data_IF_224446186164
#
_entry.id   IF_224446186164
#
_cell.length_a   1.000
_cell.length_b   1.000
_cell.length_c   1.000
_cell.angle_alpha   90.00
_cell.angle_beta   90.00
_cell.angle_gamma   90.00
#
_symmetry.space_group_name_H-M   'P 1'
#
loop_
_entity.id
_entity.type
_entity.pdbx_description
1 polymer ?
#
# COMPACT_ATOMS: atom_id res chain seq x y z
N UNK A 1 8.98 -18.17 -19.44
CA UNK A 1 8.23 -17.04 -17.88
C UNK A 1 7.91 -16.22 -18.48
N UNK A 2 8.49 -15.48 -19.36
CA UNK A 2 8.45 -13.84 -20.08
C UNK A 2 6.56 -13.70 -20.22
N UNK A 3 6.14 -14.83 -20.89
CA UNK A 3 4.59 -14.97 -21.25
C UNK A 3 4.00 -14.41 -20.40
N UNK A 4 4.10 -14.90 -18.88
CA UNK A 4 3.10 -14.88 -17.50
C UNK A 4 2.81 -13.28 -17.01
N UNK A 5 4.25 -12.42 -16.68
CA UNK A 5 3.94 -11.03 -16.60
C UNK A 5 2.78 -10.48 -17.55
N UNK A 6 3.36 -10.81 -18.71
CA UNK A 6 1.88 -10.32 -19.26
C UNK A 6 0.29 -10.82 -19.52
N UNK A 7 -0.10 -12.10 -18.75
CA UNK A 7 -1.15 -12.03 -19.18
C UNK A 7 -2.02 -11.85 -16.73
N UNK A 8 -0.85 -11.04 -16.42
CA UNK A 8 -1.07 -10.84 -15.01
C UNK A 8 -1.96 -8.81 -16.10
N UNK A 9 -1.35 -8.75 -17.08
CA UNK A 9 -1.55 -7.08 -17.41
C UNK A 9 -2.69 -6.72 -17.87
N UNK A 10 -3.57 -7.72 -18.02
CA UNK A 10 -5.01 -7.41 -18.72
C UNK A 10 -6.35 -7.53 -17.55
N UNK A 11 -6.77 -6.78 -16.90
CA UNK A 11 -8.28 -6.81 -16.65
C UNK A 11 -8.49 -7.01 -15.42
N UNK A 12 -7.30 -7.25 -14.69
CA UNK A 12 -7.80 -7.81 -13.16
C UNK A 12 -7.76 -6.60 -12.08
N UNK A 13 -8.74 -6.75 -11.45
CA UNK A 13 -9.01 -5.76 -10.09
C UNK A 13 -7.65 -5.93 -9.02
N UNK A 14 -7.02 -4.97 -8.58
CA UNK A 14 -5.94 -4.87 -7.93
C UNK A 14 -6.11 -6.04 -6.88
N UNK A 15 -6.57 -6.28 -6.15
CA UNK A 15 -7.00 -7.13 -4.92
C UNK A 15 -6.44 -8.64 -5.53
N UNK A 16 -7.62 -8.88 -6.80
CA UNK A 16 -7.43 -10.08 -7.56
C UNK A 16 -5.70 -10.24 -8.22
N UNK A 17 -4.73 -9.10 -8.47
CA UNK A 17 -3.66 -9.47 -8.46
C UNK A 17 -2.69 -9.50 -7.85
N UNK A 18 -3.06 -8.75 -6.84
CA UNK A 18 -2.19 -8.84 -5.67
C UNK A 18 -2.53 -10.25 -4.84
N UNK A 19 -3.22 -11.02 -5.15
CA UNK A 19 -3.40 -12.91 -5.07
C UNK A 19 -2.63 -13.25 -5.65
N UNK A 20 -2.85 -13.14 -6.67
CA UNK A 20 -1.75 -14.07 -7.88
C UNK A 20 -0.61 -13.60 -7.57
N UNK A 21 -0.29 -12.40 -7.46
CA UNK A 21 1.39 -12.24 -7.02
C UNK A 21 1.44 -13.12 -5.74
N UNK A 22 1.14 -13.16 -4.66
CA UNK A 22 1.47 -14.01 -3.91
C UNK A 22 1.44 -15.29 -3.69
N UNK A 23 0.85 -15.81 -5.15
CA UNK A 23 0.54 -17.29 -5.20
C UNK A 23 1.87 -17.85 -5.84
N UNK A 24 2.24 -17.02 -7.08
CA UNK A 24 3.65 -17.04 -7.61
C UNK A 24 4.68 -16.83 -6.57
N UNK A 25 5.46 -15.71 -5.49
CA UNK A 25 5.98 -15.69 -5.00
C UNK A 25 6.25 -16.91 -4.17
N UNK A 26 4.96 -17.57 -3.49
CA UNK A 26 5.08 -18.72 -2.64
C UNK A 26 5.28 -20.03 -3.88
N UNK A 27 4.80 -20.06 -4.63
CA UNK A 27 5.17 -21.74 -5.61
C UNK A 27 6.87 -21.03 -6.51
N UNK A 28 7.53 -19.96 -6.20
CA UNK A 28 8.67 -19.63 -6.40
C UNK A 28 9.68 -19.75 -5.38
N UNK A 29 9.15 -20.00 -4.02
CA UNK A 29 9.62 -19.87 -2.99
C UNK A 29 10.59 -18.42 -2.42
N UNK A 30 10.17 -17.61 -3.07
CA UNK A 30 10.65 -16.37 -3.16
C UNK A 30 12.04 -16.09 -3.58
N UNK A 31 12.32 -16.86 -4.66
CA UNK A 31 14.13 -17.21 -5.16
C UNK A 31 14.03 -16.08 -6.19
N UNK A 32 12.98 -16.18 -6.72
CA UNK A 32 12.89 -14.48 -7.83
C UNK A 32 14.10 -13.40 -7.48
N UNK A 33 14.81 -13.13 -8.79
CA UNK A 33 16.09 -11.76 -8.07
C UNK A 33 14.96 -10.62 -7.63
N UNK A 34 14.04 -9.92 -8.46
CA UNK A 34 13.20 -8.86 -7.85
C UNK A 34 12.48 -8.85 -6.62
N UNK A 35 12.52 -9.84 -6.28
CA UNK A 35 11.60 -10.20 -4.53
C UNK A 35 13.24 -10.29 -3.89
N UNK A 36 14.14 -11.03 -4.30
CA UNK A 36 15.05 -11.09 -3.17
C UNK A 36 16.16 -9.50 -2.93
N UNK A 37 16.26 -8.83 -4.15
CA UNK A 37 16.10 -7.58 -4.03
C UNK A 37 15.52 -6.60 -3.66
N UNK A 38 13.71 -6.89 -3.01
CA UNK A 38 12.88 -6.13 -2.49
C UNK A 38 13.15 -6.66 -0.72
N UNK A 39 13.62 -7.74 -0.51
CA UNK A 39 13.75 -8.56 0.67
C UNK A 39 15.35 -7.92 0.72
N UNK A 40 16.13 -7.72 0.74
CA UNK A 40 17.87 -6.91 0.95
C UNK A 40 17.04 -5.66 0.94
N UNK A 41 16.78 -5.04 0.59
CA UNK A 41 15.43 -3.48 0.90
C UNK A 41 15.31 -3.11 2.09
N UNK A 42 14.19 -4.56 2.50
CA UNK A 42 13.94 -4.45 3.63
C UNK A 42 14.52 -4.90 4.56
N UNK A 43 15.61 -5.86 4.03
CA UNK A 43 16.55 -6.37 5.64
C UNK A 43 15.46 -7.61 5.89
N UNK A 44 15.25 -7.83 5.02
CA UNK A 44 14.19 -9.33 5.38
C UNK A 44 15.03 -10.62 4.42
N UNK A 45 14.79 -11.58 5.27
CA UNK A 45 15.23 -13.17 4.55
C UNK A 45 13.92 -13.78 4.04
N UNK A 46 14.53 -14.68 2.94
CA UNK A 46 13.19 -15.81 2.69
C UNK A 46 12.48 -16.67 3.51
N UNK A 47 13.26 -17.05 4.70
CA UNK A 47 13.17 -17.77 6.09
C UNK A 47 12.10 -17.30 6.52
N UNK A 48 12.16 -15.30 6.76
CA UNK A 48 11.13 -14.98 7.11
C UNK A 48 9.76 -14.92 6.65
N UNK A 49 9.62 -15.19 5.58
CA UNK A 49 8.41 -15.29 4.81
C UNK A 49 7.91 -16.93 4.77
N UNK A 50 8.92 -18.08 4.93
CA UNK A 50 8.56 -19.20 4.89
C UNK A 50 7.80 -19.85 6.03
N UNK A 51 6.75 -20.46 5.93
CA UNK A 51 6.07 -21.32 7.36
C UNK A 51 6.97 -21.99 8.18
N UNK A 52 7.00 -21.75 9.28
CA UNK A 52 8.02 -22.69 10.24
C UNK A 52 7.20 -24.15 10.73
N UNK A 53 7.82 -25.05 10.92
CA UNK A 53 7.19 -26.01 11.37
C UNK A 53 7.41 -25.83 13.13
N UNK A 54 5.91 -25.92 13.01
CA UNK A 54 5.14 -25.85 14.41
C UNK A 54 6.03 -26.60 15.42
N UNK A 55 6.59 -27.82 15.18
CA UNK A 55 7.60 -28.33 16.08
C UNK A 55 9.06 -27.64 16.70
N UNK A 56 9.21 -26.44 15.97
CA UNK A 56 10.73 -25.68 15.84
C UNK A 56 10.32 -24.41 17.42
N UNK A 57 9.53 -24.58 18.16
CA UNK A 57 9.00 -23.99 18.88
C UNK A 57 8.97 -24.98 20.38
N UNK A 58 10.45 -25.02 20.76
CA UNK A 58 9.99 -25.83 22.43
C UNK A 58 9.41 -25.67 22.95
N UNK A 59 7.76 -25.85 23.07
CA UNK A 59 7.12 -25.49 24.09
C UNK A 59 6.73 -26.05 25.63
N UNK A 60 7.67 -26.18 26.27
CA UNK A 60 7.10 -26.44 27.60
C UNK A 60 6.06 -25.65 28.49
N UNK A 61 4.97 -25.19 27.68
CA UNK A 61 3.93 -24.71 28.61
C UNK A 61 2.71 -24.74 27.50
N UNK A 62 1.29 -24.21 28.50
CA UNK A 62 0.08 -24.44 27.86
C UNK A 62 -0.32 -24.43 26.47
N UNK A 63 -0.94 -25.32 26.21
CA UNK A 63 -1.33 -25.31 24.28
C UNK A 63 -1.84 -24.10 23.94
N UNK A 64 -2.96 -23.41 24.83
CA UNK A 64 -3.34 -22.57 24.80
C UNK A 64 -3.10 -21.07 24.26
N UNK A 65 -1.59 -20.76 25.12
CA UNK A 65 -0.31 -19.78 24.36
C UNK A 65 0.43 -20.15 23.69
N UNK A 66 0.68 -21.74 23.41
CA UNK A 66 1.57 -21.92 22.13
C UNK A 66 0.69 -21.61 20.44
N UNK A 67 -0.54 -22.16 20.58
CA UNK A 67 -1.39 -21.96 19.48
C UNK A 67 -1.57 -20.19 19.59
N UNK A 68 -1.36 -19.52 20.43
CA UNK A 68 -1.77 -17.70 20.38
C UNK A 68 -0.65 -17.58 19.90
N UNK A 69 0.51 -17.68 20.21
CA UNK A 69 1.92 -17.58 19.94
C UNK A 69 1.97 -18.01 18.37
N UNK A 70 1.91 -18.96 18.00
CA UNK A 70 2.29 -19.32 16.42
C UNK A 70 1.12 -19.26 15.82
N UNK A 71 -0.22 -18.48 15.83
CA UNK A 71 -1.54 -17.54 15.27
C UNK A 71 -0.40 -16.31 14.96
N UNK A 72 0.10 -15.40 16.11
CA UNK A 72 0.74 -14.14 15.89
C UNK A 72 1.29 -14.32 15.27
N UNK A 73 2.46 -14.79 15.33
CA UNK A 73 3.79 -15.00 14.63
C UNK A 73 3.21 -16.00 12.91
N UNK A 74 2.19 -16.63 12.40
CA UNK A 74 1.74 -16.64 11.08
C UNK A 74 0.81 -15.09 10.75
N UNK A 75 0.01 -14.77 11.34
CA UNK A 75 -0.39 -13.10 10.78
C UNK A 75 0.70 -12.76 10.58
N UNK A 76 1.96 -12.38 11.67
CA UNK A 76 3.15 -11.43 11.32
C UNK A 76 3.83 -11.91 9.63
N UNK A 77 3.35 -13.16 9.29
CA UNK A 77 4.13 -13.30 8.12
C UNK A 77 3.51 -13.16 7.18
N UNK A 78 2.28 -13.56 7.35
CA UNK A 78 1.04 -13.36 6.52
C UNK A 78 1.00 -11.59 5.71
N UNK A 79 1.19 -10.53 6.95
CA UNK A 79 1.83 -9.54 6.77
C UNK A 79 2.87 -9.05 5.91
N UNK A 80 3.82 -9.84 6.38
CA UNK A 80 4.81 -9.41 5.34
C UNK A 80 4.81 -9.60 4.34
N UNK A 81 4.54 -10.71 3.53
CA UNK A 81 4.29 -11.23 2.02
C UNK A 81 3.59 -10.34 1.58
N UNK A 82 1.88 -9.55 2.27
CA UNK A 82 1.43 -9.09 1.66
C UNK A 82 1.57 -7.60 1.22
N UNK A 83 2.63 -6.69 2.12
CA UNK A 83 3.54 -5.52 2.33
C UNK A 83 4.25 -6.26 0.61
N UNK A 84 4.99 -6.84 1.01
CA UNK A 84 6.22 -7.38 -0.49
C UNK A 84 5.31 -7.70 -1.64
N UNK A 85 4.02 -7.91 -1.56
CA UNK A 85 3.37 -8.22 -2.93
C UNK A 85 3.10 -6.70 -3.48
N UNK A 86 2.76 -5.59 -2.54
CA UNK A 86 2.09 -4.41 -2.99
C UNK A 86 3.43 -3.95 -3.61
N UNK A 87 4.39 -3.70 -2.44
CA UNK A 87 5.76 -2.98 -3.00
C UNK A 87 5.97 -3.67 -4.34
N UNK A 88 5.81 -5.01 -4.63
CA UNK A 88 6.21 -5.36 -6.02
C UNK A 88 5.04 -4.71 -7.32
N UNK A 89 3.48 -4.75 -6.74
CA UNK A 89 2.45 -4.27 -7.78
C UNK A 89 2.90 -2.53 -8.23
N UNK A 90 3.44 -2.05 -6.81
CA UNK A 90 3.70 -0.59 -6.99
C UNK A 90 5.23 -0.32 -7.66
N UNK A 91 5.86 -1.42 -8.07
CA UNK A 91 7.36 -1.19 -8.85
C UNK A 91 6.84 -1.27 -10.52
N UNK A 92 5.72 -2.45 -10.36
CA UNK A 92 5.49 -2.78 -11.95
C UNK A 92 4.86 -1.79 -12.50
N UNK A 93 4.01 -1.25 -11.52
CA UNK A 93 3.22 -0.28 -12.49
C UNK A 93 4.01 1.11 -12.82
N UNK A 94 5.04 1.34 -11.78
CA UNK A 94 5.91 2.23 -12.30
C UNK A 94 6.87 1.93 -13.48
N UNK A 95 7.26 1.00 -13.69
CA UNK A 95 7.91 0.42 -14.73
C UNK A 95 7.35 0.21 -16.37
N UNK A 96 5.88 0.15 -16.11
CA UNK A 96 4.95 0.25 -16.77
C UNK A 96 4.63 1.87 -17.49
N UNK A 97 4.83 2.74 -16.23
CA UNK A 97 4.70 3.98 -17.09
C UNK A 97 5.55 4.84 -17.69
N UNK A 98 7.17 4.54 -17.01
CA UNK A 98 8.87 4.85 -17.55
C UNK A 98 8.52 4.11 -19.16
N UNK A 99 8.25 2.72 -18.98
CA UNK A 99 8.07 2.18 -20.58
C UNK A 99 7.19 3.27 -21.64
N UNK A 100 6.26 3.43 -21.35
CA UNK A 100 5.34 4.31 -21.99
C UNK A 100 5.76 5.86 -21.98
N UNK A 101 6.37 6.48 -21.41
CA UNK A 101 7.78 7.70 -21.38
C UNK A 101 8.64 7.12 -22.64
N UNK A 102 9.22 6.17 -22.42
CA UNK A 102 10.38 5.77 -23.12
C UNK A 102 10.18 5.85 -24.45
N UNK A 103 9.05 4.80 -25.08
CA UNK A 103 8.13 4.72 -25.99
C UNK A 103 8.04 6.00 -26.98
N UNK A 104 7.78 7.09 -26.23
CA UNK A 104 7.56 8.68 -27.05
C UNK A 104 9.19 9.33 -27.29
N UNK A 105 10.04 8.77 -26.64
CA UNK A 105 11.44 9.21 -26.99
C UNK A 105 12.35 8.29 -27.79
N UNK A 106 11.39 7.10 -28.22
CA UNK A 106 12.97 6.12 -28.91
C UNK A 106 12.09 6.41 -30.64
N UNK A 107 11.84 7.56 -30.72
CA UNK A 107 11.59 8.23 -32.17
C UNK A 107 12.28 9.15 -32.65
N UNK A 108 13.38 9.92 -31.75
CA UNK A 108 14.12 10.96 -32.06
C UNK A 108 15.94 10.32 -31.67
N UNK A 109 15.81 9.15 -31.15
CA UNK A 109 17.52 9.52 -30.79
C UNK A 109 18.03 7.78 -31.68
N UNK A 110 18.30 7.86 -32.35
CA UNK A 110 19.72 7.33 -33.51
C UNK A 110 20.25 8.64 -33.85
N UNK A 111 21.03 9.25 -33.41
CA UNK A 111 22.11 10.23 -34.07
C UNK A 111 23.45 10.05 -33.20
N UNK A 112 24.34 9.23 -32.56
CA UNK A 112 25.31 9.35 -31.81
C UNK A 112 25.79 8.38 -32.36
N UNK A 113 26.74 8.56 -33.26
CA UNK A 113 28.09 6.71 -33.26
C UNK A 113 27.99 6.19 -34.77
N UNK A 114 28.86 7.03 -35.42
CA UNK A 114 30.41 6.28 -36.82
C UNK A 114 29.70 4.99 -37.39
N UNK A 115 29.41 5.60 -38.74
CA UNK A 115 30.41 4.85 -39.98
C UNK A 115 30.52 5.54 -41.14
N UNK A 116 31.94 5.90 -41.06
CA UNK A 116 32.74 5.79 -41.85
C UNK A 116 32.85 4.92 -42.97
N UNK A 117 32.45 5.68 -44.36
CA UNK A 117 32.24 4.58 -45.52
C UNK A 117 31.89 6.13 -46.34
N UNK A 118 32.88 6.32 -47.26
CA UNK A 118 33.28 7.35 -48.56
C UNK A 118 32.62 6.41 -49.62
N UNK A 119 31.47 5.55 -49.78
CA UNK A 119 31.42 5.46 -51.81
C UNK A 119 30.39 5.05 -51.97
N UNK A 120 28.91 5.57 -52.31
CA UNK A 120 27.47 5.41 -52.85
C UNK A 120 27.69 6.64 -53.48
N UNK A 121 28.21 6.87 -54.27
CA UNK A 121 27.08 8.09 -55.42
C UNK A 121 26.22 7.10 -56.11
N UNK A 122 25.00 7.66 -55.71
CA UNK A 122 23.51 7.13 -56.98
C UNK A 122 22.23 7.41 -56.21
N UNK A 123 21.88 8.19 -56.39
CA UNK A 123 20.39 8.49 -56.74
C UNK A 123 19.75 8.66 -55.58
N UNK A 124 19.33 9.95 -55.11
CA UNK A 124 18.31 10.46 -54.02
C UNK A 124 16.89 10.61 -54.54
N UNK A 125 16.03 10.18 -54.26
CA UNK A 125 14.55 10.33 -54.55
C UNK A 125 14.57 11.38 -54.06
N UNK A 126 13.75 13.19 -54.57
CA UNK A 126 13.56 14.51 -54.02
C UNK A 126 12.39 14.08 -53.13
N UNK A 127 13.22 14.12 -51.29
CA UNK A 127 12.30 14.13 -50.45
C UNK A 127 11.70 15.61 -50.37
N UNK A 128 10.42 16.30 -50.59
CA UNK A 128 9.94 17.86 -50.79
C UNK A 128 10.35 18.18 -49.78
N UNK A 129 11.01 19.63 -49.85
CA UNK A 129 11.59 20.85 -48.35
C UNK A 129 10.17 20.96 -47.93
N UNK A 130 10.12 20.52 -46.47
CA UNK A 130 8.60 21.19 -46.01
C UNK A 130 8.82 22.46 -45.82
N UNK A 131 8.09 23.39 -46.76
CA UNK A 131 8.00 24.76 -46.98
C UNK A 131 8.24 25.48 -44.94
N UNK A 132 8.78 26.07 -44.86
CA UNK A 132 8.97 26.92 -43.72
C UNK A 132 8.15 27.65 -43.76
N UNK A 133 7.45 27.75 -42.74
CA UNK A 133 5.96 28.51 -42.05
C UNK A 133 6.30 30.22 -42.24
N UNK A 134 5.19 30.40 -42.82
CA UNK A 134 5.17 32.03 -42.68
C UNK A 134 5.50 32.55 -41.33
N UNK A 135 6.41 33.63 -41.34
CA UNK A 135 6.37 34.29 -39.58
C UNK A 135 5.12 34.71 -39.24
N UNK A 136 4.17 35.29 -39.90
CA UNK A 136 2.94 34.90 -38.98
C UNK A 136 1.50 33.35 -38.68
N UNK A 137 2.19 32.70 -39.42
CA UNK A 137 1.57 31.44 -39.22
C UNK A 137 2.45 30.49 -37.94
N UNK A 138 4.11 31.03 -37.61
CA UNK A 138 5.04 30.33 -36.66
C UNK A 138 4.59 31.13 -35.15
N UNK A 139 4.31 32.59 -35.30
CA UNK A 139 3.40 33.39 -34.11
C UNK A 139 2.42 32.90 -33.97
N UNK A 140 1.34 32.63 -34.83
CA UNK A 140 -0.22 32.08 -34.42
C UNK A 140 -0.04 30.51 -33.97
N UNK A 141 1.12 29.87 -34.17
CA UNK A 141 1.45 28.29 -33.19
C UNK A 141 2.09 28.29 -32.21
N UNK A 142 2.50 29.16 -32.12
CA UNK A 142 3.58 29.80 -30.42
C UNK A 142 2.39 29.83 -29.93
N UNK A 143 1.46 30.85 -30.24
CA UNK A 143 0.61 31.76 -29.38
C UNK A 143 -0.34 30.29 -28.87
N UNK A 144 -1.10 29.67 -29.67
CA UNK A 144 -2.08 28.41 -29.57
C UNK A 144 -1.51 27.75 -28.28
N UNK A 145 -0.17 27.26 -28.60
CA UNK A 145 0.31 26.65 -28.14
C UNK A 145 1.06 26.98 -26.30
N UNK A 146 1.15 28.46 -25.86
CA UNK A 146 0.88 29.22 -25.08
C UNK A 146 -0.11 28.84 -24.40
N UNK A 147 -1.18 29.19 -24.91
CA UNK A 147 -2.76 29.22 -24.33
C UNK A 147 -3.51 27.69 -24.02
N UNK A 148 -2.71 27.04 -24.82
CA UNK A 148 -2.99 25.04 -24.68
C UNK A 148 -2.02 24.80 -22.89
N UNK A 149 -0.79 25.43 -23.23
CA UNK A 149 -0.24 24.93 -21.99
C UNK A 149 -0.98 25.93 -20.56
N UNK A 150 -1.32 26.95 -20.65
CA UNK A 150 -2.40 27.85 -19.83
C UNK A 150 -3.55 26.81 -19.64
N UNK A 151 -3.81 26.89 -20.17
CA UNK A 151 -5.31 25.48 -20.23
C UNK A 151 -5.18 24.27 -19.53
N UNK A 152 -3.84 23.50 -19.70
CA UNK A 152 -3.58 22.44 -19.02
C UNK A 152 -3.34 22.78 -17.61
N UNK A 153 -2.36 23.92 -17.22
CA UNK A 153 -2.07 24.39 -15.99
C UNK A 153 -2.86 24.69 -15.07
N UNK A 154 -4.39 25.16 -15.46
CA UNK A 154 -5.71 25.64 -14.71
C UNK A 154 -6.45 24.72 -14.17
N UNK A 155 -6.26 23.69 -15.30
CA UNK A 155 -7.06 21.76 -14.53
C UNK A 155 -5.99 21.79 -14.29
N UNK A 156 -4.75 21.51 -14.16
CA UNK A 156 -4.33 21.33 -12.88
C UNK A 156 -4.18 21.81 -11.46
N UNK A 157 -4.49 22.80 -11.81
CA UNK A 157 -4.62 23.73 -10.16
C UNK A 157 -5.74 23.38 -9.65
N UNK A 158 -7.21 22.99 -10.60
CA UNK A 158 -8.53 22.92 -10.00
C UNK A 158 -8.81 21.67 -9.73
N UNK A 159 -7.88 20.70 -10.05
CA UNK A 159 -7.92 19.07 -9.66
C UNK A 159 -7.23 19.21 -7.98
N UNK A 160 -6.14 20.20 -8.67
CA UNK A 160 -5.13 20.30 -6.97
C UNK A 160 -6.23 20.69 -5.53
N UNK A 161 -7.02 21.87 -5.83
CA UNK A 161 -7.75 22.04 -5.09
C UNK A 161 -8.71 21.36 -5.06
N UNK A 162 -9.61 20.45 -5.27
CA UNK A 162 -10.49 19.43 -5.75
C UNK A 162 -9.74 18.14 -4.86
N UNK A 163 -8.87 17.54 -5.12
CA UNK A 163 -7.60 16.47 -3.84
C UNK A 163 -7.59 17.24 -2.66
N UNK A 164 -7.16 18.53 -2.23
CA UNK A 164 -7.01 19.60 -1.21
C UNK A 164 -8.27 19.04 0.15
N UNK A 165 -9.26 19.90 -0.76
CA UNK A 165 -10.49 19.54 -0.40
C UNK A 165 -11.39 18.43 0.23
N UNK A 166 -11.09 17.18 -0.29
CA UNK A 166 -11.40 15.84 -0.49
C UNK A 166 -10.62 15.50 0.75
N UNK A 167 -8.95 15.59 0.56
CA UNK A 167 -8.80 15.00 1.97
C UNK A 167 -9.31 16.07 3.17
N UNK A 168 -8.84 16.89 3.59
CA UNK A 168 -9.82 17.97 4.36
C UNK A 168 -10.77 17.21 5.06
N UNK A 169 -12.00 17.01 3.87
CA UNK A 169 -12.80 16.40 4.38
C UNK A 169 -13.03 15.08 5.11
N UNK A 170 -12.25 14.20 4.15
CA UNK A 170 -11.76 12.81 5.14
C UNK A 170 -11.19 13.21 6.44
N UNK A 171 -10.47 14.08 6.47
CA UNK A 171 -9.70 14.49 7.68
C UNK A 171 -10.82 14.82 8.66
N UNK A 172 -11.73 15.41 8.96
CA UNK A 172 -12.51 16.09 9.58
C UNK A 172 -13.41 14.38 10.09
N UNK A 173 -13.88 13.80 9.38
CA UNK A 173 -14.66 12.79 9.01
C UNK A 173 -13.94 11.61 10.08
N UNK A 174 -12.67 11.28 10.05
CA UNK A 174 -12.07 10.98 10.77
C UNK A 174 -11.91 10.90 12.03
N UNK A 175 -11.90 12.30 12.15
CA UNK A 175 -11.60 13.33 13.91
C UNK A 175 -12.80 12.75 14.79
N UNK A 176 -14.39 12.92 13.96
CA UNK A 176 -15.22 12.89 14.01
C UNK A 176 -15.76 11.35 14.34
N UNK A 177 -15.49 10.75 14.17
CA UNK A 177 -15.56 8.99 13.88
C UNK A 177 -14.96 8.60 15.31
N UNK A 178 -12.93 9.00 15.41
CA UNK A 178 -12.34 8.55 16.66
C UNK A 178 -13.09 9.48 18.17
N UNK A 179 -13.68 10.25 17.97
CA UNK A 179 -14.69 11.43 18.95
C UNK A 179 -15.63 10.52 19.33
N UNK A 180 -16.88 9.83 18.44
CA UNK A 180 -17.74 9.01 18.46
C UNK A 180 -16.98 8.07 19.29
N UNK A 181 -15.99 7.22 19.10
CA UNK A 181 -15.65 5.72 19.51
C UNK A 181 -14.90 6.06 21.07
N UNK A 182 -14.22 7.32 20.90
CA UNK A 182 -13.64 7.88 22.51
C UNK A 182 -14.61 7.81 23.47
N UNK A 183 -16.01 8.60 23.19
CA UNK A 183 -16.80 8.76 24.38
C UNK A 183 -17.88 7.15 24.48
N UNK A 184 -18.08 6.41 23.48
CA UNK A 184 -18.36 4.95 23.48
C UNK A 184 -17.05 4.08 24.59
N UNK A 185 -16.14 4.50 24.61
CA UNK A 185 -15.50 4.00 25.19
C UNK A 185 -15.34 4.27 27.28
N UNK A 186 -15.44 5.72 26.99
CA UNK A 186 -15.40 6.38 28.23
C UNK A 186 -16.92 5.96 29.29
N UNK A 187 -18.31 5.74 28.23
CA UNK A 187 -19.33 5.33 28.71
C UNK A 187 -19.28 3.63 29.73
N UNK A 188 -18.64 3.26 28.34
CA UNK A 188 -18.38 1.50 28.64
C UNK A 188 -17.38 1.62 30.04
N UNK A 189 -16.42 2.25 29.98
CA UNK A 189 -15.77 2.62 31.13
C UNK A 189 -16.01 2.95 32.67
N UNK A 190 -17.26 3.77 32.34
CA UNK A 190 -17.83 4.53 33.64
C UNK A 190 -18.93 3.24 34.03
N UNK A 191 -19.38 2.56 32.92
CA UNK A 191 -20.29 1.23 33.41
C UNK A 191 -19.58 -0.32 34.26
N UNK A 192 -18.43 -0.38 33.79
CA UNK A 192 -17.62 -1.00 34.59
C UNK A 192 -17.55 -0.59 36.00
N UNK A 193 -16.72 0.52 36.41
CA UNK A 193 -16.76 0.99 37.33
C UNK A 193 -18.05 0.73 38.24
N UNK A 194 -18.94 1.60 38.06
CA UNK A 194 -19.94 1.35 38.58
C UNK A 194 -20.74 0.01 39.30
N UNK A 195 -20.14 -0.90 38.31
CA UNK A 195 -20.78 -2.24 38.30
C UNK A 195 -19.66 -2.61 39.90
N UNK A 196 -18.11 -2.17 39.24
CA UNK A 196 -17.09 -3.17 40.28
C UNK A 196 -17.54 -2.62 41.81
N UNK A 197 -17.78 -0.91 41.80
CA UNK A 197 -18.65 0.11 43.07
C UNK A 197 -19.68 -0.91 43.62
N UNK A 198 -20.22 -1.06 42.86
CA UNK A 198 -22.22 -1.59 43.04
C UNK A 198 -21.68 -3.34 44.19
N UNK A 199 -20.63 -4.24 43.37
CA UNK A 199 -20.24 -5.48 43.63
C UNK A 199 -19.44 -5.50 45.31
N UNK A 200 -18.68 -4.61 45.71
CA UNK A 200 -17.61 -3.81 46.30
C UNK A 200 -18.77 -3.51 47.65
N UNK A 201 -19.52 -2.68 47.30
CA UNK A 201 -20.73 -2.14 48.19
C UNK A 201 -21.70 -3.77 48.80
N UNK A 202 -22.28 -4.30 47.62
CA UNK A 202 -23.30 -5.65 48.37
C UNK A 202 -21.55 -6.24 49.30
N UNK A 203 -20.84 -7.03 49.04
CA UNK A 203 -19.58 -7.48 49.84
C UNK A 203 -19.79 -7.13 51.11
N UNK A 204 -19.14 -5.62 51.35
CA UNK A 204 -19.34 -5.17 52.53
C UNK A 204 -20.64 -4.98 53.21
N UNK A 205 -22.42 -5.13 52.61
CA UNK A 205 -23.17 -5.14 53.23
C UNK A 205 -23.44 -6.66 53.75
N UNK A 206 -23.10 -7.96 52.51
CA UNK A 206 -22.90 -9.01 53.56
C UNK A 206 -21.79 -9.34 54.55
N UNK A 207 -20.77 -8.65 54.53
CA UNK A 207 -19.99 -8.80 56.04
C UNK A 207 -20.71 -7.61 56.79
N UNK A 208 -21.18 -6.90 57.30
CA UNK A 208 -21.84 -6.27 58.30
C UNK A 208 -22.96 -7.15 58.40
N UNK A 209 -23.56 -7.81 57.54
CA UNK A 209 -24.57 -8.66 57.94
C UNK A 209 -24.22 -9.66 59.09
N UNK A 210 -23.22 -10.67 58.09
CA UNK A 210 -22.58 -11.15 58.84
C UNK A 210 -22.05 -11.15 60.84
N UNK A 211 -21.29 -9.79 60.13
CA UNK A 211 -20.63 -9.06 61.49
C UNK A 211 -21.66 -9.06 63.02
N UNK A 212 -22.98 -8.15 62.23
CA UNK A 212 -24.17 -7.94 63.17
C UNK A 212 -24.22 -9.35 63.89
N UNK A 213 -24.75 -10.65 63.31
CA UNK A 213 -25.61 -11.94 63.27
C UNK A 213 -24.63 -12.30 64.47
N UNK A 214 -23.02 -12.23 64.57
CA UNK A 214 -21.85 -12.69 65.06
C UNK A 214 -22.04 -11.99 66.67
N UNK A 215 -22.13 -10.74 66.33
CA UNK A 215 -22.14 -9.97 67.91
C UNK A 215 -22.98 -9.51 68.86
N UNK A 216 -24.58 -9.84 67.98
CA UNK A 216 -25.69 -9.54 68.26
C UNK A 216 -26.41 -10.45 69.36
N UNK A 217 -25.45 -11.85 69.09
CA UNK A 217 -26.00 -13.14 69.95
C UNK A 217 -25.03 -12.86 71.34
N UNK A 218 -24.78 -11.92 71.80
CA UNK A 218 -23.66 -11.91 73.13
C UNK A 218 -24.23 -10.75 73.84
N UNK A 219 -25.46 -10.03 73.70
CA UNK A 219 -25.75 -9.30 74.39
C UNK A 219 -27.04 -9.77 75.08
N UNK A 220 -27.61 -11.06 74.68
CA UNK A 220 -28.73 -11.69 76.47
C UNK A 220 -27.72 -12.23 77.35
#
# INVERSE_FOLDING_TARGET
MESLIRQISEELNPSKQRELIISLMVSSNFSHPQIQGILSELKLTAEDLNPRPYSSINSKGPSDLTDFRNAHQEARRLAKIEILAEIIQDKQIFAKKSNVVSRKSLVNSTNKGITSFRSILSSEPDIPLAVPLSQDESSQRLMYQQQKKLERLLKVSDKIKSIKFEDERRRVDIVKDLEEKTEKCKLLQQGIEEERLKKKLENDIKRQSKLQKKYHVSSI
#
